data_IF_075481294567
#
_entry.id   IF_075481294567
#
_cell.length_a   1.000
_cell.length_b   1.000
_cell.length_c   1.000
_cell.angle_alpha   90.00
_cell.angle_beta   90.00
_cell.angle_gamma   90.00
#
_symmetry.space_group_name_H-M   'P 1'
#
loop_
_entity.id
_entity.type
_entity.pdbx_description
1 polymer ?
#
# COMPACT_ATOMS: atom_id res chain seq x y z
N UNK A 1 61.44 -34.79 -29.04
CA UNK A 1 62.94 -34.21 -28.94
C UNK A 1 62.90 -34.13 -27.60
N UNK A 2 64.15 -34.46 -26.48
CA UNK A 2 64.60 -34.72 -25.51
C UNK A 2 63.69 -34.13 -23.98
N UNK A 3 63.19 -34.45 -23.04
CA UNK A 3 63.42 -34.90 -21.97
C UNK A 3 64.09 -33.82 -20.55
N UNK A 4 63.52 -33.38 -19.46
CA UNK A 4 64.00 -33.77 -18.06
C UNK A 4 62.64 -33.35 -17.54
N UNK A 5 62.14 -34.19 -16.16
CA UNK A 5 62.53 -35.56 -15.31
C UNK A 5 62.85 -34.57 -14.02
N UNK A 6 62.46 -34.87 -13.43
CA UNK A 6 62.26 -34.97 -11.45
C UNK A 6 62.59 -33.68 -10.59
N UNK A 7 62.09 -33.33 -9.55
CA UNK A 7 61.94 -34.79 -8.76
C UNK A 7 60.98 -34.40 -7.48
N UNK A 8 60.57 -35.15 -6.57
CA UNK A 8 60.32 -35.31 -4.93
C UNK A 8 61.13 -34.82 -4.39
N UNK A 9 60.41 -34.11 -3.01
CA UNK A 9 60.95 -34.19 -1.56
C UNK A 9 60.01 -33.93 -1.06
N UNK A 10 59.71 -34.71 -0.20
CA UNK A 10 58.62 -34.81 1.18
C UNK A 10 58.73 -34.63 2.63
N UNK A 11 58.18 -34.56 4.10
CA UNK A 11 58.46 -34.53 5.13
C UNK A 11 57.94 -33.03 5.53
N UNK A 12 57.64 -32.86 6.54
CA UNK A 12 57.11 -33.26 7.65
C UNK A 12 56.16 -32.55 8.35
N UNK A 13 55.47 -33.08 9.30
CA UNK A 13 54.58 -33.25 10.26
C UNK A 13 54.97 -31.76 10.86
N UNK A 14 53.89 -30.89 11.75
CA UNK A 14 53.59 -30.47 13.17
C UNK A 14 52.49 -30.38 13.21
N UNK A 15 51.40 -31.54 14.46
CA UNK A 15 50.24 -31.20 15.32
C UNK A 15 51.12 -30.16 16.55
N UNK A 16 50.43 -29.65 17.88
CA UNK A 16 49.99 -29.97 18.85
C UNK A 16 48.49 -30.28 19.53
N UNK A 17 48.59 -31.28 19.89
CA UNK A 17 47.41 -31.74 20.75
C UNK A 17 48.29 -30.87 22.13
N UNK A 18 47.28 -30.19 23.53
CA UNK A 18 47.35 -30.24 24.30
C UNK A 18 46.46 -30.30 25.55
N UNK A 19 46.25 -31.32 26.29
CA UNK A 19 45.13 -31.59 27.27
C UNK A 19 45.16 -30.64 28.29
N UNK A 20 43.80 -30.94 28.96
CA UNK A 20 43.62 -30.76 30.16
C UNK A 20 44.46 -30.47 31.41
N UNK A 21 43.48 -29.25 32.16
CA UNK A 21 43.85 -29.30 33.58
C UNK A 21 42.28 -28.70 34.30
N UNK A 22 41.92 -29.54 35.06
CA UNK A 22 41.06 -29.05 36.10
C UNK A 22 40.98 -28.35 36.81
N UNK A 23 40.51 -27.37 37.09
CA UNK A 23 40.16 -26.40 38.75
C UNK A 23 38.36 -26.24 38.68
N UNK A 24 38.10 -27.30 39.64
CA UNK A 24 37.02 -27.43 40.84
C UNK A 24 36.87 -25.95 41.05
N UNK A 25 35.82 -25.15 40.99
CA UNK A 25 35.42 -24.74 42.14
C UNK A 25 33.67 -25.16 42.73
N UNK A 26 33.59 -24.99 43.46
CA UNK A 26 32.44 -25.61 44.45
C UNK A 26 31.64 -24.58 45.04
N UNK A 27 30.58 -24.31 45.10
CA UNK A 27 29.70 -23.84 46.11
C UNK A 27 29.80 -22.20 46.17
N UNK A 28 29.28 -21.48 46.38
CA UNK A 28 28.23 -21.03 47.70
C UNK A 28 26.73 -20.36 47.28
N UNK A 29 25.50 -20.68 47.41
CA UNK A 29 24.38 -20.21 47.25
C UNK A 29 23.82 -19.10 47.83
N UNK A 30 23.65 -17.89 47.20
CA UNK A 30 23.10 -16.56 47.97
C UNK A 30 21.64 -16.62 47.86
N UNK A 31 21.44 -16.97 49.42
CA UNK A 31 20.07 -17.41 49.92
C UNK A 31 19.76 -15.56 50.85
N UNK A 32 18.53 -15.25 50.67
CA UNK A 32 17.63 -14.49 51.75
C UNK A 32 18.57 -12.98 51.64
N UNK A 33 17.26 -12.17 51.46
CA UNK A 33 15.99 -11.92 52.34
C UNK A 33 14.63 -11.51 51.63
N UNK A 34 13.79 -11.55 51.07
CA UNK A 34 12.48 -11.05 51.30
C UNK A 34 12.29 -9.90 52.15
N UNK A 35 11.94 -9.02 51.89
CA UNK A 35 11.21 -7.97 53.21
C UNK A 35 9.72 -7.26 52.57
N UNK A 36 8.74 -8.34 53.64
CA UNK A 36 7.14 -7.57 53.44
C UNK A 36 7.55 -6.66 54.34
N UNK A 37 6.83 -5.73 53.35
CA UNK A 37 5.85 -4.39 54.40
C UNK A 37 4.75 -4.43 53.91
N UNK A 38 3.55 -4.94 54.22
CA UNK A 38 1.88 -4.48 54.56
C UNK A 38 2.26 -3.03 55.12
N UNK A 39 1.35 -2.27 54.95
CA UNK A 39 0.34 -1.73 55.34
C UNK A 39 -0.42 -0.51 54.58
N UNK A 40 -1.63 -1.06 55.29
CA UNK A 40 -2.99 -0.41 54.75
C UNK A 40 -3.41 0.77 55.19
N UNK A 41 -4.46 1.65 55.23
CA UNK A 41 -5.22 2.79 55.69
C UNK A 41 -5.19 4.05 55.12
N UNK A 42 -6.95 3.90 54.32
CA UNK A 42 -7.78 5.01 54.75
C UNK A 42 -7.67 6.24 53.66
N UNK A 43 -8.22 6.71 52.27
CA UNK A 43 -9.09 7.45 52.13
C UNK A 43 -9.77 8.63 53.45
N UNK A 44 -9.39 10.15 52.83
CA UNK A 44 -9.84 11.07 52.86
C UNK A 44 -10.63 12.10 52.14
N UNK A 45 -11.94 11.70 51.87
CA UNK A 45 -12.96 12.58 51.19
C UNK A 45 -12.86 14.27 51.25
N UNK A 46 -12.94 15.68 50.89
CA UNK A 46 -13.43 16.42 50.78
C UNK A 46 -13.03 17.69 49.73
N UNK A 47 -13.64 18.04 48.82
CA UNK A 47 -14.57 18.68 48.56
C UNK A 47 -14.10 20.23 48.54
N UNK A 48 -13.81 20.82 47.29
CA UNK A 48 -13.44 22.24 46.91
C UNK A 48 -14.05 22.91 46.01
N UNK A 49 -14.93 23.08 45.49
CA UNK A 49 -15.80 23.76 44.26
C UNK A 49 -15.30 25.04 43.83
N UNK A 50 -14.06 25.49 42.63
CA UNK A 50 -14.28 26.67 42.05
C UNK A 50 -14.96 26.59 40.66
N UNK A 51 -15.61 27.30 40.56
CA UNK A 51 -16.46 27.51 39.12
C UNK A 51 -15.11 28.22 38.56
N UNK A 52 -15.43 28.03 37.16
CA UNK A 52 -14.72 28.40 36.03
C UNK A 52 -15.99 28.17 34.59
N UNK A 53 -16.50 29.19 34.32
CA UNK A 53 -17.38 29.37 33.33
C UNK A 53 -16.46 29.09 31.63
N UNK A 54 -16.22 28.52 30.78
CA UNK A 54 -16.06 28.31 30.10
C UNK A 54 -17.35 28.09 29.11
N UNK A 55 -17.66 29.32 27.99
CA UNK A 55 -18.82 29.59 27.44
C UNK A 55 -18.85 28.18 26.35
N UNK A 56 -19.82 27.60 26.67
CA UNK A 56 -20.17 26.40 25.76
C UNK A 56 -21.21 27.00 24.28
N UNK A 57 -19.99 27.29 23.20
CA UNK A 57 -20.88 27.54 22.03
C UNK A 57 -21.53 26.34 21.84
N UNK A 58 -23.03 26.34 21.75
CA UNK A 58 -23.93 25.31 20.98
C UNK A 58 -23.61 25.23 19.79
N UNK A 59 -23.29 25.01 18.81
CA UNK A 59 -23.15 24.41 17.55
C UNK A 59 -23.38 23.33 17.31
N UNK A 60 -25.01 22.47 17.66
CA UNK A 60 -25.17 21.38 17.19
C UNK A 60 -25.65 21.48 15.64
N UNK A 61 -24.58 21.43 14.90
CA UNK A 61 -25.25 20.84 13.66
C UNK A 61 -25.73 19.21 13.15
N UNK A 62 -25.89 19.06 14.29
CA UNK A 62 -26.55 17.72 12.97
C UNK A 62 -26.82 17.56 11.39
N UNK A 63 -26.18 17.26 10.06
CA UNK A 63 -25.91 17.31 9.07
C UNK A 63 -27.51 16.41 8.96
N UNK A 64 -28.25 17.44 8.07
CA UNK A 64 -29.73 16.67 7.88
C UNK A 64 -29.53 14.98 6.84
N UNK A 65 -30.29 14.33 8.00
CA UNK A 65 -30.66 12.75 7.18
C UNK A 65 -31.17 12.50 6.39
N UNK A 66 -30.35 12.04 4.97
CA UNK A 66 -30.82 12.15 3.80
C UNK A 66 -31.58 10.60 3.68
N UNK A 67 -32.80 11.61 3.33
CA UNK A 67 -33.71 9.94 3.21
C UNK A 67 -33.61 8.93 2.31
N UNK A 68 -33.13 7.90 2.96
CA UNK A 68 -32.81 6.49 1.81
C UNK A 68 -33.99 6.26 1.30
N UNK A 69 -34.01 6.86 -0.16
CA UNK A 69 -34.61 6.42 -0.80
C UNK A 69 -34.32 4.34 -1.62
N UNK A 70 -34.76 3.55 -1.06
CA UNK A 70 -34.50 1.96 -1.47
C UNK A 70 -34.46 1.85 -2.91
N UNK A 71 -33.06 1.38 -2.98
CA UNK A 71 -32.73 1.20 -4.47
C UNK A 71 -32.08 1.45 -5.51
N UNK A 72 -30.14 1.77 -4.57
CA UNK A 72 -29.40 1.58 -5.29
C UNK A 72 -28.30 1.53 -4.02
N UNK A 73 -27.16 0.66 -4.08
CA UNK A 73 -26.37 -0.02 -3.53
C UNK A 73 -24.93 0.82 -2.93
N UNK A 74 -24.86 1.18 -1.67
CA UNK A 74 -23.76 1.95 -0.73
C UNK A 74 -23.19 2.69 -1.84
N UNK A 75 -23.00 3.44 -3.14
CA UNK A 75 -22.52 4.47 -3.50
C UNK A 75 -22.78 5.59 -2.65
N UNK A 76 -21.69 6.49 -2.87
CA UNK A 76 -21.75 7.59 -1.86
C UNK A 76 -21.29 8.77 -2.91
N UNK A 77 -21.72 9.64 -3.06
CA UNK A 77 -21.50 10.96 -3.67
C UNK A 77 -21.24 12.23 -2.70
N UNK A 78 -20.16 13.18 -2.63
CA UNK A 78 -20.12 14.28 -1.60
C UNK A 78 -19.16 15.19 -2.35
N UNK A 79 -19.86 16.91 -1.69
CA UNK A 79 -18.86 17.94 -2.37
C UNK A 79 -18.08 18.27 -1.43
N UNK A 80 -16.65 18.52 -1.54
CA UNK A 80 -16.20 18.92 -0.80
C UNK A 80 -15.95 20.13 -0.36
N UNK A 81 -16.39 20.83 0.64
CA UNK A 81 -16.71 22.18 1.00
C UNK A 81 -15.81 22.91 1.19
N UNK A 82 -14.67 22.41 1.37
CA UNK A 82 -13.28 23.86 1.23
C UNK A 82 -13.04 23.76 -0.45
N UNK A 83 -12.65 23.36 -1.47
CA UNK A 83 -12.12 22.99 -2.66
C UNK A 83 -13.34 22.92 -3.81
N UNK A 84 -14.94 22.56 -3.06
CA UNK A 84 -15.83 22.63 -4.06
C UNK A 84 -16.00 21.95 -4.97
N UNK A 85 -14.72 20.69 -4.66
CA UNK A 85 -14.54 19.58 -6.18
C UNK A 85 -15.65 18.43 -6.08
N UNK A 86 -16.66 18.02 -6.40
CA UNK A 86 -16.79 16.76 -6.46
C UNK A 86 -16.42 15.37 -6.58
N UNK A 87 -16.95 14.62 -5.47
CA UNK A 87 -16.33 13.45 -5.13
C UNK A 87 -17.10 12.14 -5.38
N UNK A 88 -17.10 11.13 -5.94
CA UNK A 88 -17.84 9.81 -5.50
C UNK A 88 -17.46 8.39 -5.37
N UNK A 89 -17.94 7.85 -4.53
CA UNK A 89 -16.99 6.51 -4.20
C UNK A 89 -18.12 5.29 -4.50
N UNK A 90 -17.44 4.27 -5.05
CA UNK A 90 -17.83 2.97 -5.35
C UNK A 90 -17.88 2.06 -4.91
N UNK A 91 -17.81 1.35 -3.88
CA UNK A 91 -17.19 0.33 -3.14
C UNK A 91 -17.29 -1.16 -3.81
N UNK A 92 -15.71 -1.63 -4.00
CA UNK A 92 -16.33 -3.28 -4.86
C UNK A 92 -16.32 -4.08 -3.83
N UNK A 93 -17.94 -4.53 -4.14
CA UNK A 93 -18.33 -5.55 -3.10
C UNK A 93 -17.28 -7.04 -3.51
N UNK A 94 -16.38 -7.29 -1.81
CA UNK A 94 -15.81 -8.31 -2.23
C UNK A 94 -16.53 -10.08 -1.24
N UNK A 95 -15.93 -10.86 -1.02
CA UNK A 95 -16.33 -11.95 -0.82
C UNK A 95 -16.08 -11.55 0.72
N UNK A 96 -16.66 -12.20 1.68
CA UNK A 96 -16.20 -11.89 3.19
C UNK A 96 -15.07 -13.05 3.43
N UNK A 97 -14.07 -12.13 4.22
CA UNK A 97 -12.94 -13.01 4.35
C UNK A 97 -13.20 -13.34 6.44
N UNK A 98 -12.67 -14.19 6.84
CA UNK A 98 -12.38 -14.85 7.69
C UNK A 98 -11.42 -13.76 8.66
N UNK A 99 -11.96 -12.29 9.55
CA UNK A 99 -11.28 -11.53 9.92
C UNK A 99 -10.90 -10.34 9.43
N UNK A 100 -9.97 -10.52 8.80
CA UNK A 100 -8.74 -9.56 7.78
C UNK A 100 -9.57 -9.80 6.31
N UNK A 101 -10.50 -8.27 5.83
CA UNK A 101 -10.41 -8.36 4.72
C UNK A 101 -9.88 -6.81 4.10
N UNK A 102 -9.61 -6.93 2.76
CA UNK A 102 -9.14 -5.75 1.75
C UNK A 102 -10.56 -4.61 2.03
N UNK A 103 -10.08 -3.40 1.97
CA UNK A 103 -11.11 -2.50 1.58
C UNK A 103 -10.50 -1.91 0.11
N UNK A 104 -11.33 -2.03 -0.76
CA UNK A 104 -11.56 -1.32 -2.63
C UNK A 104 -12.62 -0.75 -2.62
N UNK A 105 -12.49 0.70 -3.04
CA UNK A 105 -13.36 1.30 -4.33
C UNK A 105 -12.86 1.86 -5.07
N UNK A 106 -13.57 2.39 -6.32
CA UNK A 106 -13.60 3.18 -7.11
C UNK A 106 -13.76 4.90 -7.18
N UNK A 107 -12.78 5.50 -6.98
CA UNK A 107 -13.06 7.10 -6.27
C UNK A 107 -13.01 7.83 -7.98
N UNK A 108 -13.87 9.08 -7.66
CA UNK A 108 -13.83 10.17 -8.82
C UNK A 108 -13.49 10.98 -8.19
N UNK A 109 -13.09 11.87 -8.14
CA UNK A 109 -12.88 13.61 -7.90
C UNK A 109 -12.65 14.39 -8.62
N UNK A 110 -13.14 15.08 -9.03
CA UNK A 110 -13.14 16.69 -9.98
C UNK A 110 -12.47 17.31 -10.23
N UNK A 111 -11.18 17.32 -9.18
CA UNK A 111 -9.71 18.19 -9.01
C UNK A 111 -8.95 17.50 -9.59
N UNK A 112 -9.11 15.71 -9.71
CA UNK A 112 -8.29 15.10 -10.31
C UNK A 112 -8.06 14.80 -11.62
N UNK A 113 -9.12 15.85 -13.18
CA UNK A 113 -9.12 15.21 -13.50
C UNK A 113 -8.11 15.81 -15.04
N UNK A 114 -6.77 16.14 -14.56
CA UNK A 114 -6.13 16.47 -14.78
C UNK A 114 -4.95 15.09 -14.81
N UNK A 115 -4.99 14.25 -13.50
CA UNK A 115 -4.84 12.70 -13.85
C UNK A 115 -5.44 11.36 -13.74
N UNK A 116 -4.83 11.20 -15.03
CA UNK A 116 -4.79 9.74 -15.78
C UNK A 116 -4.86 9.08 -15.39
N UNK A 117 -5.32 7.62 -14.85
CA UNK A 117 -4.83 6.90 -13.84
C UNK A 117 -5.11 5.46 -15.01
N UNK A 118 -5.18 4.13 -14.24
CA UNK A 118 -5.61 2.80 -14.64
C UNK A 118 -7.04 2.69 -14.98
N UNK A 119 -8.00 4.06 -14.64
CA UNK A 119 -9.03 3.55 -14.80
C UNK A 119 -9.33 5.14 -15.33
N UNK A 120 -8.64 5.64 -16.16
CA UNK A 120 -8.82 6.84 -16.94
C UNK A 120 -8.82 7.70 -15.80
N UNK A 121 -9.89 8.98 -16.63
CA UNK A 121 -9.69 10.69 -15.95
C UNK A 121 -10.62 10.97 -14.60
N UNK A 122 -9.47 11.14 -13.32
CA UNK A 122 -10.26 12.02 -12.57
C UNK A 122 -10.74 10.46 -11.85
N UNK A 123 -11.00 9.46 -12.34
CA UNK A 123 -10.72 8.03 -11.18
C UNK A 123 -10.06 7.06 -10.72
N UNK A 124 -9.81 6.84 -10.02
CA UNK A 124 -8.43 5.92 -9.00
C UNK A 124 -9.13 4.71 -8.21
N UNK A 125 -8.35 3.87 -8.16
CA UNK A 125 -8.34 2.97 -7.20
C UNK A 125 -8.23 2.90 -5.72
N UNK A 126 -9.40 2.71 -4.97
CA UNK A 126 -9.11 3.40 -3.43
C UNK A 126 -8.21 2.04 -3.06
N UNK A 127 -7.79 1.92 -1.72
CA UNK A 127 -7.70 1.06 -0.94
C UNK A 127 -6.35 0.53 -1.09
N UNK A 128 -5.76 0.95 -1.95
CA UNK A 128 -4.03 -0.09 -2.18
C UNK A 128 -3.08 1.07 -1.55
N UNK A 129 -2.08 1.42 -0.54
CA UNK A 129 -1.51 2.43 -0.12
C UNK A 129 -0.43 2.62 -0.49
N UNK A 130 0.41 3.74 -0.42
CA UNK A 130 1.61 3.78 -0.83
C UNK A 130 2.55 4.76 -0.48
N UNK A 131 3.90 4.40 0.04
CA UNK A 131 4.98 5.34 0.09
C UNK A 131 5.69 5.73 -0.85
N UNK A 132 5.37 7.19 -1.50
CA UNK A 132 6.10 7.81 -2.50
C UNK A 132 7.07 9.27 -2.16
N UNK A 133 8.02 9.18 -2.79
CA UNK A 133 9.06 10.81 -2.64
C UNK A 133 8.00 11.67 -2.84
N UNK A 134 7.77 12.72 -2.35
CA UNK A 134 6.87 13.88 -2.22
C UNK A 134 7.61 15.14 -3.47
N UNK A 135 6.49 15.67 -4.28
CA UNK A 135 6.89 16.24 -5.54
C UNK A 135 6.92 17.64 -4.98
N UNK A 136 6.43 17.87 -3.75
CA UNK A 136 5.89 19.36 -2.88
C UNK A 136 6.75 20.60 -3.16
N UNK A 137 7.92 20.17 -2.74
CA UNK A 137 9.08 21.24 -2.87
C UNK A 137 9.89 20.92 -3.75
N UNK A 138 8.99 20.79 -5.11
CA UNK A 138 10.07 19.69 -7.01
C UNK A 138 10.22 18.83 -6.93
N UNK A 139 10.85 18.47 -8.12
CA UNK A 139 11.12 17.52 -8.13
C UNK A 139 12.15 16.37 -7.72
N UNK A 140 11.98 15.28 -6.93
CA UNK A 140 12.83 14.58 -6.22
C UNK A 140 14.36 14.19 -7.03
N UNK A 141 15.17 14.39 -5.90
CA UNK A 141 16.51 14.14 -6.58
C UNK A 141 17.23 13.05 -6.75
N UNK A 142 16.34 12.02 -5.90
CA UNK A 142 16.29 11.05 -5.59
C UNK A 142 17.30 10.36 -4.62
N UNK A 143 17.61 11.24 -3.72
CA UNK A 143 18.79 11.28 -2.82
C UNK A 143 17.78 11.24 -1.25
N UNK A 144 19.16 11.08 -0.39
CA UNK A 144 18.94 10.75 1.07
C UNK A 144 17.84 12.34 1.76
N UNK A 145 18.22 13.55 0.78
CA UNK A 145 17.65 14.46 1.19
C UNK A 145 15.74 14.60 0.69
N UNK A 146 15.20 13.87 -0.13
CA UNK A 146 14.29 13.87 -0.55
C UNK A 146 13.09 13.28 0.90
N UNK A 147 12.20 13.99 0.73
CA UNK A 147 11.02 13.76 1.66
C UNK A 147 10.16 12.60 1.17
N UNK A 148 9.01 12.23 1.92
CA UNK A 148 7.56 11.52 1.45
C UNK A 148 6.82 11.51 2.27
N UNK A 149 5.84 11.13 1.45
CA UNK A 149 4.40 11.11 1.51
C UNK A 149 3.89 9.93 1.65
N UNK A 150 2.81 9.29 2.56
CA UNK A 150 2.26 8.43 3.07
C UNK A 150 0.65 8.43 2.16
N UNK A 151 0.31 7.46 1.44
CA UNK A 151 -1.16 7.48 1.22
C UNK A 151 -1.66 5.83 1.82
N UNK A 152 -2.72 6.26 2.68
CA UNK A 152 -3.10 5.06 3.45
C UNK A 152 -4.23 5.90 3.68
N UNK A 153 -5.12 5.52 2.82
CA UNK A 153 -6.61 5.94 3.46
C UNK A 153 -6.64 7.26 2.95
N UNK A 154 -5.89 8.10 3.62
CA UNK A 154 -5.89 9.30 3.45
C UNK A 154 -4.01 9.70 2.82
N UNK A 155 -4.02 11.11 2.36
CA UNK A 155 -2.39 11.35 2.24
C UNK A 155 -1.85 12.22 3.65
N UNK A 156 -0.52 11.56 3.85
CA UNK A 156 0.14 12.11 4.83
C UNK A 156 1.89 12.44 4.10
N UNK A 157 2.20 14.41 4.53
CA UNK A 157 3.39 14.34 4.35
C UNK A 157 4.14 13.77 5.55
N UNK A 158 5.59 12.92 5.62
CA UNK A 158 6.48 12.17 6.72
C UNK A 158 7.17 13.70 6.92
N UNK A 159 7.26 13.44 8.10
CA UNK A 159 9.16 14.45 8.73
C UNK A 159 9.77 13.20 9.25
N UNK A 160 10.85 13.44 9.11
CA UNK A 160 12.26 12.28 9.44
C UNK A 160 12.58 12.72 10.80
N UNK A 161 12.80 12.36 11.85
CA UNK A 161 12.80 11.98 13.11
C UNK A 161 13.77 11.19 13.29
N UNK A 162 15.20 11.36 13.26
CA UNK A 162 16.57 10.37 13.23
C UNK A 162 16.58 9.55 14.96
N UNK A 163 16.49 10.82 15.44
CA UNK A 163 16.25 10.37 16.69
C UNK A 163 15.54 9.34 17.44
N UNK A 164 14.39 9.72 17.20
CA UNK A 164 13.27 8.40 17.38
C UNK A 164 13.64 6.77 16.80
N UNK A 165 14.27 6.35 17.49
CA UNK A 165 14.39 5.15 16.51
C UNK A 165 13.28 4.02 16.46
N UNK A 166 12.30 4.46 17.39
CA UNK A 166 10.90 3.28 17.24
C UNK A 166 10.64 4.09 16.38
N UNK A 167 10.42 4.88 15.79
CA UNK A 167 9.75 5.58 14.72
C UNK A 167 10.16 6.80 14.58
N UNK A 168 11.34 6.47 12.95
CA UNK A 168 12.38 7.69 12.63
C UNK A 168 11.48 8.64 11.24
N UNK A 169 10.08 8.10 11.10
CA UNK A 169 8.70 8.98 10.33
C UNK A 169 7.87 9.49 11.01
N UNK A 170 7.38 10.50 11.09
CA UNK A 170 6.24 10.80 11.33
C UNK A 170 5.56 11.72 10.78
N UNK A 171 4.36 11.93 10.41
CA UNK A 171 2.95 12.49 9.63
C UNK A 171 3.03 13.64 10.19
N UNK A 172 3.22 14.59 9.43
CA UNK A 172 3.32 16.19 9.68
C UNK A 172 2.25 16.48 10.37
N UNK A 173 0.65 16.31 10.74
CA UNK A 173 0.05 16.40 10.97
C UNK A 173 -0.71 15.43 11.94
N UNK A 174 0.57 14.73 13.26
CA UNK A 174 0.21 13.75 13.61
C UNK A 174 -0.68 13.22 13.91
N UNK A 175 -0.61 11.75 13.45
CA UNK A 175 -1.51 10.42 13.25
C UNK A 175 -1.39 9.47 14.71
N UNK A 176 -0.33 8.99 15.15
CA UNK A 176 0.27 8.48 15.50
C UNK A 176 0.30 7.24 15.32
N UNK A 177 0.73 7.05 13.97
CA UNK A 177 1.26 5.61 13.11
C UNK A 177 2.47 5.74 13.50
N UNK A 178 3.16 4.61 14.40
CA UNK A 178 4.53 3.92 13.98
C UNK A 178 5.25 3.72 12.54
N UNK A 179 5.96 4.83 12.15
CA UNK A 179 6.51 4.88 10.73
C UNK A 179 8.06 4.58 10.72
N UNK A 180 8.51 3.21 9.65
CA UNK A 180 10.01 2.83 9.79
C UNK A 180 10.02 2.51 8.08
N UNK A 181 11.72 2.70 8.11
CA UNK A 181 11.96 2.76 6.96
C UNK A 181 13.18 1.74 7.32
N UNK A 182 13.28 0.30 6.34
CA UNK A 182 13.69 -0.58 7.13
C UNK A 182 14.60 -1.50 6.16
N UNK A 183 16.28 -1.18 5.98
CA UNK A 183 16.99 -1.71 5.24
C UNK A 183 16.80 -3.14 4.78
N UNK A 184 16.84 -3.28 3.47
CA UNK A 184 16.70 -4.87 3.01
C UNK A 184 18.32 -5.40 2.71
N UNK A 185 18.85 -6.41 2.87
CA UNK A 185 19.64 -7.14 1.97
C UNK A 185 19.18 -8.09 1.52
N UNK A 186 19.09 -7.08 -0.24
CA UNK A 186 18.89 -8.06 -0.95
C UNK A 186 20.11 -8.76 -1.51
N UNK A 187 20.34 -10.24 -1.53
CA UNK A 187 21.16 -10.95 -2.60
C UNK A 187 20.53 -11.29 -4.00
N UNK A 188 20.80 -10.03 -4.61
CA UNK A 188 21.15 -9.82 -6.36
C UNK A 188 22.16 -9.72 -6.79
N UNK A 189 22.53 -10.61 -7.49
CA UNK A 189 23.41 -10.60 -8.52
C UNK A 189 23.29 -9.65 -9.69
N UNK A 190 22.35 -9.09 -9.97
CA UNK A 190 21.94 -8.45 -11.29
C UNK A 190 21.63 -6.64 -11.00
N UNK A 191 22.98 -6.24 -11.17
CA UNK A 191 23.59 -4.83 -11.10
C UNK A 191 22.30 -3.56 -11.87
N UNK A 192 21.99 -4.19 -12.70
CA UNK A 192 20.93 -3.66 -13.92
C UNK A 192 19.25 -3.82 -13.32
N UNK A 193 19.21 -4.53 -12.37
CA UNK A 193 17.75 -4.25 -11.86
C UNK A 193 18.03 -3.90 -9.84
N UNK A 194 18.60 -2.38 -10.00
CA UNK A 194 18.40 -1.98 -8.78
C UNK A 194 17.45 -1.94 -7.44
N UNK A 195 17.15 -2.91 -6.90
CA UNK A 195 15.80 -3.03 -5.97
C UNK A 195 16.15 -1.75 -4.97
N UNK A 196 15.33 -1.56 -4.28
CA UNK A 196 15.07 -0.50 -3.19
C UNK A 196 16.00 -1.25 -2.44
N UNK A 197 16.61 -0.64 -1.42
CA UNK A 197 17.48 -0.71 0.12
C UNK A 197 17.20 -0.52 1.07
N UNK A 198 15.87 -0.12 1.03
CA UNK A 198 14.72 -0.19 2.15
C UNK A 198 13.30 -0.82 1.55
N UNK A 199 12.70 -1.19 2.77
CA UNK A 199 11.19 -1.23 3.14
C UNK A 199 10.75 -0.67 3.63
N UNK A 200 9.08 0.18 4.09
CA UNK A 200 8.69 0.69 4.79
C UNK A 200 7.26 -0.04 5.89
N UNK A 201 7.52 -0.37 6.96
CA UNK A 201 6.60 -0.79 7.93
C UNK A 201 6.21 0.25 8.40
N UNK A 202 4.33 0.29 8.49
CA UNK A 202 3.19 1.58 9.17
C UNK A 202 2.86 0.67 10.25
N UNK A 203 2.74 0.81 11.31
CA UNK A 203 1.76 0.41 12.25
C UNK A 203 0.83 1.37 12.73
N UNK A 204 -0.49 0.48 12.58
CA UNK A 204 -1.85 1.67 13.31
C UNK A 204 -1.72 1.87 14.67
N UNK A 205 -2.64 2.39 15.48
CA UNK A 205 -2.96 2.50 16.85
C UNK A 205 -3.99 1.02 17.31
N UNK A 206 -4.07 0.24 16.55
CA UNK A 206 -4.44 -0.91 16.56
C UNK A 206 -3.99 -2.21 16.69
N UNK A 207 -2.49 -1.81 16.14
CA UNK A 207 -1.05 -3.02 16.14
C UNK A 207 -1.25 -3.52 14.34
N UNK A 208 -2.51 -3.12 13.77
CA UNK A 208 -2.33 -3.39 12.69
C UNK A 208 -1.08 -3.06 11.72
N UNK A 209 -0.34 -3.86 10.95
CA UNK A 209 0.67 -3.65 10.23
C UNK A 209 0.70 -3.35 8.93
N UNK A 210 1.09 -2.65 8.37
CA UNK A 210 1.15 -2.13 6.69
C UNK A 210 2.67 -1.74 6.20
N UNK A 211 2.90 -2.92 5.28
CA UNK A 211 4.02 -3.33 4.35
C UNK A 211 3.81 -3.19 3.14
N UNK A 212 5.21 -2.43 2.43
CA UNK A 212 5.08 -1.46 1.85
C UNK A 212 6.41 -1.87 0.76
N UNK A 213 6.94 -1.94 -0.20
CA UNK A 213 7.86 -2.60 -1.13
C UNK A 213 8.78 -3.34 -0.76
N UNK A 214 8.80 -4.48 0.11
CA UNK A 214 9.50 -5.08 0.81
C UNK A 214 9.26 -6.78 -0.51
N UNK A 215 8.18 -6.71 -1.19
CA UNK A 215 7.95 -8.00 -2.05
C UNK A 215 8.65 -7.78 -3.92
N UNK A 216 9.10 -8.19 -4.24
CA UNK A 216 9.72 -7.74 -5.78
C UNK A 216 8.12 -7.29 -6.46
N UNK A 217 8.59 -6.05 -7.41
CA UNK A 217 7.67 -5.47 -8.28
C UNK A 217 6.83 -4.69 -6.85
N UNK A 218 6.51 -4.50 -6.29
CA UNK A 218 6.32 -3.98 -5.16
C UNK A 218 6.88 -2.32 -5.06
N UNK A 219 8.27 -2.51 -5.15
CA UNK A 219 8.82 -1.59 -5.10
C UNK A 219 9.45 -0.67 -6.34
N UNK A 220 8.71 0.25 -7.06
CA UNK A 220 9.03 0.91 -8.08
C UNK A 220 10.19 1.33 -8.01
N UNK A 221 11.22 1.35 -9.21
CA UNK A 221 12.53 1.71 -9.54
C UNK A 221 12.19 3.35 -10.16
N UNK A 222 12.84 4.15 -9.72
CA UNK A 222 13.12 5.19 -10.56
C UNK A 222 13.93 5.35 -12.00
N UNK A 223 13.12 6.09 -12.56
CA UNK A 223 13.81 5.64 -14.56
C UNK A 223 14.25 7.20 -14.90
N UNK A 224 15.09 6.86 -15.88
CA UNK A 224 15.09 8.31 -16.49
C UNK A 224 14.39 8.61 -17.63
N UNK A 225 14.55 9.48 -18.89
CA UNK A 225 13.57 9.35 -19.81
C UNK A 225 14.42 8.96 -21.01
N UNK A 226 14.94 7.96 -21.21
CA UNK A 226 15.26 6.88 -21.68
C UNK A 226 14.86 5.45 -21.79
N UNK A 227 14.41 5.22 -20.32
CA UNK A 227 13.30 4.31 -19.76
C UNK A 227 14.65 3.28 -18.60
N UNK A 228 16.08 4.09 -18.95
CA UNK A 228 17.54 3.10 -17.85
C UNK A 228 16.97 3.81 -16.43
N UNK A 229 17.38 2.74 -15.55
CA UNK A 229 17.21 2.92 -13.86
C UNK A 229 18.11 3.77 -13.30
N UNK A 230 17.98 4.98 -12.88
CA UNK A 230 18.20 5.59 -12.22
C UNK A 230 19.14 4.96 -10.70
N UNK A 231 18.72 3.55 -10.34
CA UNK A 231 19.43 3.22 -9.57
C UNK A 231 18.69 3.56 -8.01
N UNK A 232 17.47 4.00 -7.79
CA UNK A 232 16.45 4.58 -6.51
C UNK A 232 15.19 4.38 -6.84
N UNK A 233 14.42 3.69 -5.64
CA UNK A 233 13.10 4.21 -5.84
C UNK A 233 12.15 4.89 -5.34
N UNK A 234 11.29 5.24 -6.64
CA UNK A 234 10.22 6.66 -6.45
C UNK A 234 9.18 6.10 -4.97
N UNK A 235 8.76 4.75 -5.69
CA UNK A 235 8.00 4.34 -4.81
C UNK A 235 7.90 3.30 -4.03
N UNK A 236 7.14 2.95 -3.37
CA UNK A 236 6.75 1.55 -2.24
C UNK A 236 5.18 1.19 -2.01
N UNK A 237 4.83 0.62 -2.34
CA UNK A 237 3.37 -0.16 -2.92
C UNK A 237 2.64 -0.93 -1.47
N UNK A 238 1.64 -0.79 -0.89
CA UNK A 238 1.92 -1.61 -0.25
C UNK A 238 1.74 -3.18 -0.27
N UNK A 239 2.36 -4.55 0.29
CA UNK A 239 2.44 -5.63 -0.29
C UNK A 239 2.03 -6.14 0.92
N UNK A 240 1.64 -6.19 1.91
CA UNK A 240 1.25 -6.75 3.09
C UNK A 240 0.55 -6.02 4.13
N UNK A 241 -0.87 -6.44 4.75
CA UNK A 241 -1.45 -5.85 5.67
C UNK A 241 -1.43 -7.22 6.55
N UNK A 242 -1.08 -6.99 7.86
CA UNK A 242 -0.86 -8.45 8.95
C UNK A 242 -1.93 -7.76 10.27
N UNK A 243 -3.14 -8.17 10.88
CA UNK A 243 -3.09 -7.91 12.16
C UNK A 243 -2.75 -8.61 13.41
N UNK A 244 -3.12 -7.99 14.57
CA UNK A 244 -1.96 -8.84 16.11
C UNK A 244 -2.28 -10.24 15.90
N UNK A 245 -3.55 -11.01 14.83
CA UNK A 245 -3.71 -12.45 15.75
C UNK A 245 -2.83 -13.42 14.26
N UNK A 246 -2.15 -12.01 13.55
CA UNK A 246 -1.86 -12.71 12.44
C UNK A 246 -2.22 -13.46 10.98
N UNK A 247 -3.48 -12.88 11.34
CA UNK A 247 -4.29 -13.18 10.06
C UNK A 247 -3.72 -11.73 8.88
N UNK A 248 -3.58 -11.99 7.81
CA UNK A 248 -3.35 -11.44 6.75
C UNK A 248 -3.49 -10.88 5.17
N UNK A 249 -3.10 -10.07 4.88
CA UNK A 249 -3.68 -9.75 3.16
C UNK A 249 -2.30 -9.58 2.62
N UNK A 250 -2.40 -10.04 1.51
CA UNK A 250 -0.76 -9.75 0.44
C UNK A 250 -1.30 -9.39 -0.66
N UNK A 251 -0.34 -8.51 -1.56
CA UNK A 251 -1.20 -7.51 -2.77
C UNK A 251 0.30 -7.82 -3.70
N UNK A 252 -0.27 -8.69 -4.86
CA UNK A 252 1.43 -8.40 -5.72
C UNK A 252 0.90 -7.50 -7.12
N UNK A 253 1.96 -7.43 -7.71
CA UNK A 253 1.98 -6.30 -8.65
C UNK A 253 2.57 -6.58 -9.68
N UNK A 254 2.41 -6.26 -11.04
CA UNK A 254 3.58 -5.97 -12.38
C UNK A 254 4.24 -4.86 -12.67
N UNK A 255 5.13 -4.75 -12.71
CA UNK A 255 6.01 -3.69 -13.18
C UNK A 255 6.41 -3.26 -14.20
N UNK A 256 6.15 -2.12 -14.93
CA UNK A 256 6.70 -2.53 -16.32
C UNK A 256 8.09 -1.56 -15.80
N UNK A 257 8.89 -2.26 -15.74
CA UNK A 257 10.31 -2.01 -15.48
C UNK A 257 11.07 -0.75 -16.69
N UNK A 258 10.62 -0.76 -17.46
CA UNK A 258 10.98 -0.25 -18.91
C UNK A 258 10.18 1.69 -19.10
N UNK A 259 8.64 1.24 -18.82
CA UNK A 259 8.37 2.71 -18.28
C UNK A 259 7.41 3.36 -17.44
N UNK A 260 7.67 2.44 -16.54
CA UNK A 260 8.23 2.95 -14.65
C UNK A 260 6.35 3.18 -14.69
N UNK A 261 5.55 1.98 -15.49
CA UNK A 261 4.39 1.75 -14.39
C UNK A 261 4.20 0.46 -13.68
N UNK A 262 3.26 0.88 -12.69
CA UNK A 262 2.88 -0.51 -11.98
C UNK A 262 1.51 -0.67 -11.46
N UNK A 263 1.35 -2.06 -11.87
CA UNK A 263 -0.69 -2.32 -11.68
C UNK A 263 -0.30 -3.63 -10.78
N UNK A 264 -1.37 -3.81 -9.58
CA UNK A 264 -1.82 -4.29 -8.89
C UNK A 264 -2.60 -5.93 -9.45
N UNK A 265 -2.16 -6.75 -10.19
CA UNK A 265 -2.66 -8.20 -10.82
C UNK A 265 -3.29 -8.96 -9.79
N UNK A 266 -3.07 -8.97 -8.40
CA UNK A 266 -3.87 -9.66 -7.19
C UNK A 266 -3.74 -9.36 -5.94
N UNK A 267 -4.74 -9.67 -5.28
CA UNK A 267 -4.57 -9.71 -3.81
C UNK A 267 -5.35 -11.19 -3.24
N UNK A 268 -4.77 -11.49 -2.41
CA UNK A 268 -5.10 -12.69 -1.56
C UNK A 268 -5.46 -12.41 -0.38
N UNK A 269 -6.32 -12.63 0.36
CA UNK A 269 -6.49 -12.70 1.90
C UNK A 269 -7.18 -13.98 2.56
N UNK A 270 -7.72 -14.00 3.79
CA UNK A 270 -7.62 -15.02 4.87
C UNK A 270 -6.25 -16.07 5.35
N UNK A 271 -5.41 -15.53 5.06
CA UNK A 271 -3.97 -15.93 5.11
C UNK A 271 -3.96 -15.60 6.77
N UNK A 272 -3.21 -16.70 7.31
CA UNK A 272 -2.57 -16.99 8.73
C UNK A 272 -1.42 -17.43 8.92
N UNK A 273 -0.26 -16.80 9.69
CA UNK A 273 1.02 -16.71 9.55
C UNK A 273 0.95 -18.06 10.73
N UNK A 274 0.49 -17.85 11.98
CA UNK A 274 0.40 -19.14 12.61
C UNK A 274 -0.50 -20.20 12.56
N UNK A 275 -1.28 -20.59 11.71
CA UNK A 275 -2.40 -21.36 10.78
C UNK A 275 -2.81 -20.92 9.85
N UNK A 276 -1.60 -21.73 8.75
CA UNK A 276 -1.62 -21.72 7.39
C UNK A 276 -3.09 -22.30 6.96
N UNK A 277 -3.89 -21.67 6.47
CA UNK A 277 -5.25 -22.40 5.91
C UNK A 277 -4.79 -22.70 4.50
N UNK A 278 -5.54 -23.74 3.77
CA UNK A 278 -5.24 -23.72 2.51
C UNK A 278 -6.64 -23.26 1.54
N UNK A 279 -7.14 -22.47 2.04
CA UNK A 279 -8.11 -22.09 1.59
C UNK A 279 -8.28 -20.19 1.44
N UNK A 280 -8.13 -19.74 0.51
CA UNK A 280 -7.94 -18.35 0.70
C UNK A 280 -8.90 -17.30 -0.73
N UNK A 281 -9.21 -16.51 -0.23
CA UNK A 281 -10.48 -15.46 -1.09
C UNK A 281 -8.63 -15.02 -2.28
N UNK A 282 -9.25 -14.71 -3.75
CA UNK A 282 -8.52 -13.70 -4.64
C UNK A 282 -9.23 -12.95 -4.78
N UNK A 283 -8.60 -11.57 -5.28
CA UNK A 283 -9.07 -10.43 -6.33
C UNK A 283 -7.92 -10.26 -7.28
N UNK A 284 -8.52 -10.58 -8.29
CA UNK A 284 -7.10 -10.79 -9.73
C UNK A 284 -8.03 -9.78 -10.19
N UNK A 285 -7.01 -8.72 -10.84
CA UNK A 285 -7.21 -7.59 -11.86
C UNK A 285 -6.34 -7.92 -13.27
N UNK A 286 -7.35 -7.61 -14.26
CA UNK A 286 -7.15 -7.79 -15.68
C UNK A 286 -7.02 -7.05 -16.28
N UNK A 287 -5.76 -6.28 -16.81
CA UNK A 287 -5.81 -5.08 -17.92
C UNK A 287 -5.78 -5.29 -19.63
N UNK A 288 -6.27 -4.09 -19.57
CA UNK A 288 -6.00 -4.41 -21.66
C UNK A 288 -5.12 -2.58 -21.60
N UNK A 289 -4.62 -3.21 -23.11
CA UNK A 289 -3.86 -1.49 -23.63
C UNK A 289 -4.90 -0.32 -23.87
N UNK A 290 -4.61 0.37 -23.54
CA UNK A 290 -5.32 1.82 -23.36
C UNK A 290 -4.84 2.72 -24.86
N UNK A 291 -5.75 3.27 -26.19
CA UNK A 291 -5.07 3.53 -27.18
C UNK A 291 -4.69 5.39 -26.53
N UNK A 292 -5.17 5.94 -25.34
CA UNK A 292 -4.50 7.06 -24.97
C UNK A 292 -3.44 7.19 -23.69
N UNK A 293 -2.00 6.58 -24.69
CA UNK A 293 -0.91 6.42 -23.66
C UNK A 293 -0.58 7.53 -23.04
N UNK A 294 -0.16 7.54 -21.88
CA UNK A 294 -0.22 8.85 -20.89
C UNK A 294 1.48 8.66 -20.28
N UNK A 295 2.09 9.76 -20.54
CA UNK A 295 3.45 9.97 -20.24
C UNK A 295 3.75 10.63 -19.36
N UNK A 296 4.41 10.57 -17.87
CA UNK A 296 4.30 11.56 -16.63
C UNK A 296 6.22 11.69 -16.11
N UNK A 297 6.65 12.86 -16.15
CA UNK A 297 7.71 13.25 -15.28
C UNK A 297 7.57 14.16 -14.01
N UNK A 298 6.12 14.04 -13.82
CA UNK A 298 5.67 15.51 -12.16
C UNK A 298 6.59 14.98 -11.43
N UNK A 299 7.18 13.45 -11.15
CA UNK A 299 7.96 12.40 -10.09
C UNK A 299 9.22 12.65 -10.35
N UNK A 300 10.11 13.43 -11.06
CA UNK A 300 11.07 13.15 -11.86
C UNK A 300 11.83 12.06 -12.76
N UNK A 301 10.71 10.86 -12.69
CA UNK A 301 10.91 9.93 -13.04
C UNK A 301 10.22 9.49 -14.21
N UNK A 302 10.54 9.01 -15.44
CA UNK A 302 9.68 8.15 -16.43
C UNK A 302 8.53 7.59 -15.95
N UNK A 303 7.34 7.75 -15.94
CA UNK A 303 6.19 7.05 -15.92
C UNK A 303 5.22 7.36 -17.07
N UNK A 304 5.03 5.63 -17.92
CA UNK A 304 4.17 5.54 -18.73
C UNK A 304 3.14 4.79 -18.17
N UNK A 305 1.69 5.37 -18.70
CA UNK A 305 0.51 4.40 -18.14
C UNK A 305 0.22 4.24 -19.86
N UNK A 306 0.45 2.62 -19.80
CA UNK A 306 -0.03 2.14 -20.78
C UNK A 306 -1.23 1.39 -21.29
N UNK A 307 -1.70 0.89 -19.90
CA UNK A 307 -3.06 0.05 -19.82
C UNK A 307 -3.67 0.39 -19.04
N UNK A 308 -4.80 -0.14 -19.08
CA UNK A 308 -6.58 0.82 -18.04
C UNK A 308 -6.70 -0.97 -17.44
N UNK A 309 -7.60 -0.78 -16.60
CA UNK A 309 -8.13 -1.95 -15.92
C UNK A 309 -9.50 -2.33 -16.81
N UNK A 310 -9.62 -3.62 -16.85
CA UNK A 310 -10.61 -4.24 -18.05
C UNK A 310 -11.31 -4.96 -17.13
N UNK A 311 -11.26 -6.06 -15.78
CA UNK A 311 -11.93 -6.38 -14.97
C UNK A 311 -11.31 -6.61 -13.78
N UNK A 312 -12.08 -6.70 -12.80
CA UNK A 312 -11.68 -7.18 -11.03
C UNK A 312 -12.22 -9.32 -11.23
N UNK A 313 -11.74 -9.83 -11.22
CA UNK A 313 -12.49 -11.37 -11.08
C UNK A 313 -12.03 -11.62 -8.98
N UNK A 314 -13.39 -12.30 -8.40
CA UNK A 314 -13.24 -12.56 -7.13
C UNK A 314 -13.71 -13.83 -7.04
N UNK A 315 -12.35 -14.83 -6.75
CA UNK A 315 -12.67 -16.09 -6.72
C UNK A 315 -12.72 -16.41 -4.98
N UNK A 316 -13.18 -17.50 -4.67
CA UNK A 316 -12.81 -17.57 -3.42
C UNK A 316 -12.60 -19.65 -3.50
N UNK A 317 -11.56 -19.84 -3.30
CA UNK A 317 -11.16 -21.49 -3.44
C UNK A 317 -10.54 -21.62 -5.03
N UNK A 318 -10.52 -20.74 -5.81
CA UNK A 318 -10.40 -21.09 -7.35
C UNK A 318 -11.00 -20.88 -7.73
N UNK A 319 -13.20 -21.00 -7.25
CA UNK A 319 -13.94 -20.18 -8.20
C UNK A 319 -14.43 -18.91 -8.20
N UNK A 320 -14.81 -19.15 -9.07
CA UNK A 320 -15.26 -17.47 -9.38
C UNK A 320 -16.64 -17.03 -9.20
N UNK A 321 -16.84 -15.98 -8.26
CA UNK A 321 -17.49 -16.36 -7.68
C UNK A 321 -18.58 -14.54 -7.94
N UNK A 322 -17.82 -13.74 -8.47
CA UNK A 322 -17.92 -12.56 -9.09
C UNK A 322 -17.27 -11.85 -9.63
N UNK A 323 -17.56 -11.18 -11.03
CA UNK A 323 -16.69 -10.02 -11.89
C UNK A 323 -16.93 -8.92 -11.88
N UNK A 324 -16.40 -7.66 -11.94
CA UNK A 324 -16.65 -6.98 -12.46
C UNK A 324 -16.26 -5.60 -13.53
N UNK A 325 -16.94 -6.02 -14.35
CA UNK A 325 -16.36 -5.04 -15.94
C UNK A 325 -16.09 -4.18 -15.85
N UNK A 326 -15.12 -3.66 -16.86
CA UNK A 326 -15.35 -1.82 -16.67
C UNK A 326 -15.32 -1.60 -17.93
N UNK A 327 -16.34 -0.88 -18.77
CA UNK A 327 -16.39 -0.06 -19.48
C UNK A 327 -15.95 1.56 -19.89
N UNK A 328 -15.20 2.01 -21.25
CA UNK A 328 -14.08 3.19 -21.50
C UNK A 328 -15.02 3.69 -23.06
N UNK A 329 -14.96 5.10 -23.02
CA UNK A 329 -15.39 5.52 -24.46
C UNK A 329 -13.93 6.58 -24.26
N UNK A 330 -13.59 6.83 -25.82
CA UNK A 330 -12.69 8.89 -26.30
C UNK A 330 -13.30 9.77 -25.47
N UNK A 331 -13.25 10.30 -25.28
CA UNK A 331 -13.03 12.20 -25.09
C UNK A 331 -12.97 12.63 -26.74
N UNK A 332 -14.59 12.84 -27.44
CA UNK A 332 -14.14 13.55 -28.61
C UNK A 332 -12.93 14.63 -28.94
N UNK A 333 -12.85 15.03 -28.05
CA UNK A 333 -12.23 16.36 -28.24
C UNK A 333 -10.52 15.96 -27.03
N UNK A 334 -10.15 15.46 -26.74
CA UNK A 334 -9.04 15.26 -25.86
C UNK A 334 -8.35 14.05 -26.26
N UNK A 335 -8.80 12.84 -26.74
CA UNK A 335 -8.69 11.90 -26.86
C UNK A 335 -8.55 10.79 -25.80
N UNK A 336 -9.00 11.40 -24.37
CA UNK A 336 -8.68 10.66 -23.36
C UNK A 336 -9.99 9.74 -22.65
N UNK A 337 -9.29 8.50 -22.14
CA UNK A 337 -10.07 7.73 -21.75
C UNK A 337 -11.03 8.07 -21.02
N UNK A 338 -12.33 7.65 -20.86
CA UNK A 338 -13.84 8.28 -19.82
C UNK A 338 -13.70 7.18 -19.22
N UNK A 339 -14.26 6.67 -17.89
CA UNK A 339 -14.94 5.67 -17.27
C UNK A 339 -15.87 5.84 -17.80
N UNK A 340 -16.79 4.98 -18.82
CA UNK A 340 -18.16 4.48 -19.03
C UNK A 340 -19.27 4.23 -18.20
N UNK A 341 -18.71 2.94 -17.86
CA UNK A 341 -19.53 1.69 -16.61
C UNK A 341 -18.34 0.83 -15.75
N UNK A 342 -19.13 0.56 -14.69
CA UNK A 342 -19.13 -0.62 -14.25
C UNK A 342 -20.30 -1.45 -13.95
N UNK A 343 -19.99 -2.42 -14.16
CA UNK A 343 -20.75 -3.77 -14.50
C UNK A 343 -20.39 -5.19 -13.46
N UNK A 344 -21.74 -5.55 -12.56
CA UNK A 344 -20.99 -6.87 -12.05
C UNK A 344 -21.82 -7.89 -12.40
N UNK A 345 -20.98 -9.22 -12.53
CA UNK A 345 -21.23 -10.19 -13.23
C UNK A 345 -21.35 -11.54 -11.91
N UNK A 346 -22.09 -12.19 -12.43
CA UNK A 346 -21.98 -13.62 -11.33
C UNK A 346 -20.41 -14.74 -11.41
N UNK A 347 -21.29 -15.80 -10.98
CA UNK A 347 -20.63 -16.75 -11.03
C UNK A 347 -19.91 -17.66 -12.48
N UNK A 348 -21.11 -16.92 -13.38
CA UNK A 348 -21.22 -17.79 -14.44
C UNK A 348 -20.73 -16.42 -15.41
N UNK A 349 -19.77 -15.52 -15.50
CA UNK A 349 -19.11 -14.67 -16.20
C UNK A 349 -18.30 -15.26 -17.89
N UNK A 350 -18.33 -16.43 -17.56
CA UNK A 350 -17.68 -17.20 -18.99
C UNK A 350 -18.76 -17.52 -20.11
N UNK A 351 -19.93 -17.71 -19.25
CA UNK A 351 -21.60 -18.25 -20.49
C UNK A 351 -21.26 -17.13 -21.56
N UNK A 352 -22.18 -17.85 -22.38
CA UNK A 352 -22.12 -16.82 -23.24
C UNK A 352 -23.35 -15.72 -22.96
N UNK A 353 -24.18 -15.87 -22.40
CA UNK A 353 -25.44 -15.02 -21.57
C UNK A 353 -24.99 -14.76 -20.09
N UNK A 354 -24.06 -14.22 -19.35
CA UNK A 354 -23.99 -14.16 -18.35
C UNK A 354 -25.08 -13.61 -17.10
N UNK A 355 -25.20 -14.22 -16.08
CA UNK A 355 -26.15 -13.70 -15.20
C UNK A 355 -25.34 -12.10 -14.57
N UNK A 356 -25.71 -10.91 -14.72
CA UNK A 356 -25.41 -9.63 -14.51
C UNK A 356 -26.98 -8.48 -13.70
N UNK A 357 -25.80 -8.01 -12.94
CA UNK A 357 -26.41 -6.85 -12.24
C UNK A 357 -26.92 -5.24 -13.97
N UNK A 358 -27.92 -4.55 -13.27
CA UNK A 358 -27.73 -3.30 -14.10
C UNK A 358 -25.66 -2.33 -14.24
N UNK A 359 -25.87 -1.94 -15.31
CA UNK A 359 -24.37 -1.01 -15.27
C UNK A 359 -24.46 0.19 -14.34
N UNK A 360 -23.70 0.30 -13.52
CA UNK A 360 -23.90 1.67 -13.12
C UNK A 360 -22.92 2.60 -14.25
N UNK A 361 -23.46 3.90 -14.97
CA UNK A 361 -23.22 4.18 -15.81
C UNK A 361 -22.24 5.77 -15.77
N UNK A 362 -21.64 6.41 -15.99
CA UNK A 362 -21.23 7.57 -16.35
C UNK A 362 -21.00 8.52 -17.46
N UNK A 363 -21.38 9.79 -17.25
CA UNK A 363 -21.95 10.40 -19.08
C UNK A 363 -20.96 11.73 -17.76
N UNK A 364 -19.68 12.52 -19.02
CA UNK A 364 -19.20 13.70 -18.68
C UNK A 364 -19.70 15.05 -19.83
N UNK A 365 -19.78 15.74 -19.36
CA UNK A 365 -19.47 17.13 -20.09
C UNK A 365 -18.69 16.92 -21.56
N UNK A 366 -19.38 17.16 -22.41
CA UNK A 366 -18.60 17.27 -24.10
C UNK A 366 -18.64 18.48 -24.26
N UNK A 367 -17.72 19.05 -24.09
CA UNK A 367 -17.06 20.20 -25.08
C UNK A 367 -17.06 19.78 -26.73
N UNK A 368 -18.07 20.47 -27.37
CA UNK A 368 -17.62 20.25 -29.05
C UNK A 368 -16.41 20.76 -29.33
N UNK A 369 -15.92 20.42 -30.15
CA UNK A 369 -14.59 20.44 -30.91
C UNK A 369 -15.68 22.09 -31.87
N UNK A 370 -15.04 22.81 -31.81
CA UNK A 370 -15.69 24.00 -32.83
C UNK A 370 -15.69 25.82 -32.30
N UNK A 371 -15.39 26.77 -33.19
CA UNK A 371 -15.46 28.02 -32.61
C UNK A 371 -17.07 28.03 -32.59
N UNK A 372 -18.12 28.47 -31.42
CA UNK A 372 -19.16 29.15 -31.96
C UNK A 372 -18.34 30.68 -32.32
N UNK A 373 -18.87 31.06 -33.79
CA UNK A 373 -18.77 32.11 -33.91
C UNK A 373 -20.06 33.09 -34.17
#
# INVERSE_FOLDING_TARGET
>A
MAVKSGRLLRLSKYCPVFSSKNIFFIMAPVRRQLKFLSQIFFSWILLSSLFSASVQAAGDETPPNSDRSAGAGNESFQTNLFSGSFSQSIPIVIPPGTKLQPTLALTYNSSAVSAQTILGTGWSLAGLGSVERSTKKGVPTYSSTDTYILNLGSTHDLVSVPSDTRSPYHTKAETFLRIQSIPMTYPDPDPTKAFSTVYWVVTDKNGTQFRFGFNAGSNVVALNSDGTSKKATRSWYLDKVTDTHGNYIEISYTQDIFNGGIYPYRVIYTKNDNAPLNFFRTIDFTYESRPDIITDYSSGSLVKINQRLKTIDMRVNGTLVRQYKFAYALSPVSGRSLFQSIQEVGSDAASQNPTTLPPTTFTYQQNQAGWVQ
#
